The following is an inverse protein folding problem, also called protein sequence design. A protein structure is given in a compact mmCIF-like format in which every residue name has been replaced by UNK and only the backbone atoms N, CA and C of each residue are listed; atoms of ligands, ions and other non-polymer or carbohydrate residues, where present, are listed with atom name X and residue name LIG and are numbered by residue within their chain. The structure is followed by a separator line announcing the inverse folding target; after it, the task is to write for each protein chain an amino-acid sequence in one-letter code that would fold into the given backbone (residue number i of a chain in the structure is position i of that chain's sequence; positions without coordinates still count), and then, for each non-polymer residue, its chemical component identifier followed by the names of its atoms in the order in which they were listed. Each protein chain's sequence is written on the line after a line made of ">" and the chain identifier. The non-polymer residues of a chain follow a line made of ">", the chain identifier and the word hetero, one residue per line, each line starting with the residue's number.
data_IF_304058299131
#
_entry.id   IF_304058299131
#
_cell.length_a   1.000
_cell.length_b   1.000
_cell.length_c   1.000
_cell.angle_alpha   90.00
_cell.angle_beta   90.00
_cell.angle_gamma   90.00
#
_symmetry.space_group_name_H-M   'P 1'
#
loop_
_entity.id
_entity.type
_entity.pdbx_description
1 polymer ?
#
# COMPACT_ATOMS: atom_id res chain seq x y z
N UNK A 1 11.65 -37.63 15.04
CA UNK A 1 11.07 -36.45 15.06
C UNK A 1 11.51 -35.50 15.60
N UNK A 2 12.13 -35.47 16.32
CA UNK A 2 12.78 -33.96 16.74
C UNK A 2 13.79 -33.51 16.40
N UNK A 3 14.12 -33.77 15.14
CA UNK A 3 15.25 -33.16 14.18
C UNK A 3 14.09 -32.51 12.89
N UNK A 4 13.07 -32.90 12.86
CA UNK A 4 12.68 -32.35 11.81
C UNK A 4 11.78 -31.26 11.70
N UNK A 5 11.68 -31.11 12.89
CA UNK A 5 11.24 -29.45 13.43
C UNK A 5 11.97 -28.42 13.21
N UNK A 6 13.09 -28.17 13.33
CA UNK A 6 14.27 -27.30 13.44
C UNK A 6 14.41 -27.16 11.83
N UNK A 7 14.47 -28.20 11.12
CA UNK A 7 14.78 -27.96 9.68
C UNK A 7 13.56 -27.67 8.98
N UNK A 8 12.44 -27.83 9.63
CA UNK A 8 11.18 -27.55 9.03
C UNK A 8 10.85 -26.01 9.27
N UNK A 9 11.10 -25.78 10.53
CA UNK A 9 11.32 -24.32 10.80
C UNK A 9 12.68 -23.23 10.01
N UNK A 10 13.55 -23.79 9.84
CA UNK A 10 14.39 -23.03 9.00
C UNK A 10 13.87 -22.53 7.88
N UNK A 11 13.02 -23.99 7.14
CA UNK A 11 12.73 -24.01 5.67
C UNK A 11 12.08 -22.93 4.94
N UNK A 12 10.98 -22.88 6.38
CA UNK A 12 9.65 -22.00 6.70
C UNK A 12 10.05 -20.67 7.07
N UNK A 13 11.54 -20.20 7.87
CA UNK A 13 12.08 -18.73 8.08
C UNK A 13 12.46 -18.03 6.27
N UNK A 14 13.13 -18.90 5.54
CA UNK A 14 13.88 -18.83 4.57
C UNK A 14 13.14 -18.44 3.78
N UNK A 15 11.85 -19.36 3.47
CA UNK A 15 10.42 -19.14 2.55
C UNK A 15 10.10 -17.62 2.60
N UNK A 16 9.67 -17.79 3.76
CA UNK A 16 9.38 -16.20 4.14
C UNK A 16 9.97 -14.65 3.79
N UNK A 17 11.29 -15.22 4.58
CA UNK A 17 12.56 -13.94 4.02
C UNK A 17 12.50 -13.66 2.66
N UNK A 18 12.61 -14.82 1.87
CA UNK A 18 12.78 -14.74 0.22
C UNK A 18 11.73 -14.51 -0.09
N UNK A 19 10.45 -15.00 0.59
CA UNK A 19 9.13 -14.50 -0.11
C UNK A 19 8.98 -12.65 0.35
N UNK A 20 9.22 -11.96 1.49
CA UNK A 20 9.61 -10.88 1.80
C UNK A 20 9.98 -9.88 0.84
N UNK A 21 11.65 -10.38 0.47
CA UNK A 21 12.84 -9.92 -0.47
C UNK A 21 12.37 -9.99 -1.80
N UNK A 22 11.76 -10.99 -1.94
CA UNK A 22 11.74 -11.24 -3.25
C UNK A 22 9.95 -10.53 -3.90
N UNK A 23 8.76 -10.25 -3.14
CA UNK A 23 8.10 -9.79 -3.46
C UNK A 23 8.54 -8.53 -4.30
N UNK A 24 8.16 -8.46 -5.70
CA UNK A 24 8.31 -7.30 -6.41
C UNK A 24 7.65 -5.95 -6.09
N UNK A 25 8.30 -5.30 -6.08
CA UNK A 25 7.92 -3.83 -5.15
C UNK A 25 6.69 -3.16 -6.31
N UNK A 26 5.27 -2.86 -5.87
CA UNK A 26 4.44 -2.53 -6.67
C UNK A 26 4.80 -1.22 -7.70
N UNK A 27 4.44 -1.69 -9.18
CA UNK A 27 4.10 -0.59 -9.72
C UNK A 27 3.37 1.05 -8.90
N UNK A 28 3.77 1.81 -9.81
CA UNK A 28 3.20 2.99 -9.36
C UNK A 28 1.88 3.23 -9.47
N UNK A 29 1.26 2.53 -10.45
CA UNK A 29 0.21 1.82 -10.59
C UNK A 29 -0.70 1.43 -10.01
N UNK A 30 -0.10 0.07 -9.52
CA UNK A 30 -0.98 -0.71 -9.16
C UNK A 30 -1.32 -0.34 -7.40
N UNK A 31 -0.24 0.90 -6.65
CA UNK A 31 -0.12 1.40 -5.34
C UNK A 31 -0.80 2.45 -5.98
N UNK A 32 -1.26 2.90 -6.33
CA UNK A 32 -2.56 4.14 -6.52
C UNK A 32 -4.07 3.48 -6.52
N UNK A 33 -4.06 2.06 -7.57
CA UNK A 33 -5.47 1.59 -7.89
C UNK A 33 -5.32 0.71 -6.37
N UNK A 34 -4.62 0.55 -5.51
CA UNK A 34 -5.00 0.16 -4.25
C UNK A 34 -5.60 0.93 -3.49
N UNK A 35 -4.85 2.53 -3.01
CA UNK A 35 -5.04 3.35 -2.25
C UNK A 35 -6.95 3.86 -2.77
N UNK A 36 -7.05 3.72 -4.19
CA UNK A 36 -8.34 4.27 -4.80
C UNK A 36 -9.26 3.33 -4.29
N UNK A 37 -8.64 1.79 -4.34
CA UNK A 37 -9.86 1.25 -3.77
C UNK A 37 -10.60 1.16 -2.55
N UNK A 38 -9.66 1.62 -1.72
CA UNK A 38 -9.87 2.29 0.03
C UNK A 38 -10.57 3.09 0.00
N UNK A 39 -10.58 4.36 -1.12
CA UNK A 39 -11.16 5.55 -1.07
C UNK A 39 -12.60 5.38 -1.67
N UNK A 40 -12.96 4.75 -2.23
CA UNK A 40 -14.12 3.97 -3.37
C UNK A 40 -15.03 3.27 -1.66
N UNK A 41 -13.99 2.67 -1.12
CA UNK A 41 -15.02 1.82 -0.35
C UNK A 41 -15.37 2.57 1.17
N UNK A 42 -14.62 3.42 1.30
CA UNK A 42 -14.65 4.68 2.44
C UNK A 42 -16.16 5.80 2.03
N UNK A 43 -16.07 5.79 1.05
CA UNK A 43 -17.01 7.17 0.18
C UNK A 43 -17.47 6.57 -0.21
N UNK A 44 -18.74 6.39 -0.36
CA UNK A 44 -20.10 5.89 -1.33
C UNK A 44 -20.31 6.58 -2.83
N UNK A 45 -20.66 6.10 -3.50
CA UNK A 45 -21.08 7.19 -4.82
C UNK A 45 -19.29 7.76 -5.25
N UNK A 46 -18.59 7.48 -5.15
CA UNK A 46 -17.14 7.61 -5.51
C UNK A 46 -16.24 7.11 -6.93
N UNK A 47 -15.98 7.39 -7.50
CA UNK A 47 -14.70 6.63 -7.99
C UNK A 47 -13.01 7.11 -8.18
N UNK A 48 -12.78 5.70 -9.01
CA UNK A 48 -11.38 5.68 -8.92
C UNK A 48 -10.69 6.20 -9.95
N UNK A 49 -11.16 7.06 -10.37
CA UNK A 49 -10.62 8.63 -11.13
C UNK A 49 -10.22 9.45 -10.51
N UNK A 50 -10.98 9.61 -9.66
CA UNK A 50 -11.15 11.07 -8.53
C UNK A 50 -9.98 10.64 -7.76
N UNK A 51 -9.00 10.03 -8.19
CA UNK A 51 -8.00 9.78 -7.42
C UNK A 51 -6.41 10.18 -8.05
N UNK A 52 -5.54 10.92 -7.75
CA UNK A 52 -4.57 11.29 -8.69
C UNK A 52 -2.87 11.30 -7.65
N UNK A 53 -1.95 10.31 -8.04
CA UNK A 53 -0.94 10.24 -7.53
C UNK A 53 0.37 11.17 -7.75
N UNK A 54 1.07 11.41 -6.79
CA UNK A 54 2.37 12.41 -6.61
C UNK A 54 3.31 11.45 -6.00
N UNK A 55 4.72 11.79 -6.83
CA UNK A 55 5.82 10.97 -5.91
C UNK A 55 5.93 12.11 -4.82
N UNK A 56 6.33 10.84 -3.43
CA UNK A 56 6.54 12.06 -2.05
C UNK A 56 8.23 12.12 -2.11
N UNK A 57 8.34 12.18 -0.41
CA UNK A 57 9.79 13.07 -0.50
C UNK A 57 9.78 12.19 0.82
N UNK A 58 10.90 11.55 1.39
CA UNK A 58 12.11 10.83 2.07
C UNK A 58 11.25 9.84 2.27
N UNK A 59 10.92 8.83 3.12
CA UNK A 59 9.68 8.04 3.67
C UNK A 59 8.31 7.59 2.87
N UNK A 60 7.95 8.88 2.24
CA UNK A 60 6.89 8.76 1.49
C UNK A 60 7.42 8.74 0.35
N UNK A 61 6.87 7.43 -0.68
CA UNK A 61 7.08 7.33 -1.75
C UNK A 61 6.16 7.67 -2.57
N UNK A 62 4.79 7.84 -2.37
CA UNK A 62 3.70 8.08 -3.30
C UNK A 62 2.68 9.13 -2.42
N UNK A 63 2.20 9.69 -2.82
CA UNK A 63 1.04 10.53 -2.16
C UNK A 63 -0.34 10.39 -3.25
N UNK A 64 -1.28 9.97 -2.18
CA UNK A 64 -2.67 9.27 -3.35
C UNK A 64 -3.65 10.24 -2.80
N UNK A 65 -3.89 11.36 -3.96
CA UNK A 65 -5.05 12.63 -3.36
C UNK A 65 -6.31 11.88 -3.92
N UNK A 66 -7.49 11.91 -3.00
CA UNK A 66 -8.23 11.21 -3.83
C UNK A 66 -9.71 12.34 -3.21
N UNK A 67 -10.52 12.84 -4.10
CA UNK A 67 -11.85 13.41 -4.29
C UNK A 67 -11.13 15.35 -4.75
N UNK A 68 -12.40 15.72 -4.91
CA UNK A 68 -11.95 17.10 -5.80
C UNK A 68 -11.25 18.06 -4.36
N UNK A 69 -10.89 19.40 -5.01
CA UNK A 69 -9.77 19.88 -4.01
C UNK A 69 -10.30 20.75 -2.60
N UNK A 70 -11.82 21.05 -2.98
CA UNK A 70 -12.08 21.30 -1.88
C UNK A 70 -13.80 21.09 -1.38
N UNK A 71 -14.00 19.71 -1.43
CA UNK A 71 -14.72 18.60 -0.77
C UNK A 71 -14.45 17.86 0.38
N UNK A 72 -15.45 17.97 1.46
CA UNK A 72 -14.91 17.49 2.46
C UNK A 72 -14.53 15.89 2.66
N UNK A 73 -15.12 15.42 1.50
CA UNK A 73 -14.46 14.07 1.27
C UNK A 73 -13.09 13.59 0.94
N UNK A 74 -12.63 14.66 0.87
CA UNK A 74 -11.13 14.61 0.11
C UNK A 74 -10.48 14.03 0.96
N UNK A 75 -9.59 13.19 0.76
CA UNK A 75 -8.26 12.12 1.10
C UNK A 75 -7.13 11.88 0.90
N UNK A 76 -6.02 12.17 1.82
CA UNK A 76 -4.67 12.12 1.03
C UNK A 76 -4.24 10.38 2.00
N UNK A 77 -3.45 9.78 1.03
CA UNK A 77 -3.00 8.69 1.93
C UNK A 77 -1.30 8.64 1.17
N UNK A 78 -0.56 8.69 2.25
CA UNK A 78 0.51 8.67 2.17
C UNK A 78 1.41 6.86 1.87
N UNK A 79 1.72 6.20 1.23
CA UNK A 79 2.27 5.25 0.62
C UNK A 79 4.05 4.87 0.70
N UNK A 80 4.25 3.85 1.49
CA UNK A 80 5.65 3.89 1.18
C UNK A 80 6.39 2.60 -0.54
N UNK A 81 7.13 2.28 -0.28
CA UNK A 81 7.60 1.72 -1.06
C UNK A 81 7.57 -0.07 -1.33
N UNK A 82 6.91 -0.46 -0.49
CA UNK A 82 5.96 -1.67 -0.23
C UNK A 82 4.27 -1.25 -0.80
N UNK A 83 4.03 -0.02 -1.11
CA UNK A 83 2.65 0.71 -1.46
C UNK A 83 1.96 0.50 -0.13
N UNK A 84 2.58 0.50 0.90
CA UNK A 84 1.50 -0.27 2.17
C UNK A 84 1.44 1.46 2.90
N UNK A 85 0.00 1.53 3.61
CA UNK A 85 -0.37 3.06 4.07
C UNK A 85 0.68 2.86 5.21
N UNK A 86 1.59 4.95 5.00
CA UNK A 86 2.38 4.84 6.06
C UNK A 86 1.42 5.26 7.68
N UNK A 87 0.55 6.33 7.08
CA UNK A 87 -0.48 7.13 8.23
C UNK A 87 -1.66 6.94 8.07
N UNK A 88 -2.97 6.75 8.48
CA UNK A 88 -4.26 7.18 8.33
C UNK A 88 -4.45 8.32 7.49
N UNK A 89 -5.17 8.20 6.37
CA UNK A 89 -5.77 9.22 5.42
C UNK A 89 -5.87 10.79 6.14
N UNK A 90 -5.12 11.62 5.87
CA UNK A 90 -5.17 12.56 6.16
C UNK A 90 -6.69 13.69 4.95
N UNK A 91 -6.85 14.60 5.56
CA UNK A 91 -7.60 15.48 5.05
C UNK A 91 -7.06 16.80 4.19
#
# INVERSE_FOLDING_TARGET
>A
MRFVIPLAALCLTAAVLGYRLGAARPEEGDALARAAAIYVSEVPGTETRNCAARPGEGQVWLIVACGLPETPERRVYALDRAGELIAPPGI
#
